data_IF_895298986369
#
_entry.id   IF_895298986369
#
_cell.length_a   1.000
_cell.length_b   1.000
_cell.length_c   1.000
_cell.angle_alpha   90.00
_cell.angle_beta   90.00
_cell.angle_gamma   90.00
#
_symmetry.space_group_name_H-M   'P 1'
#
loop_
_entity.id
_entity.type
_entity.pdbx_description
1 polymer ?
#
# COMPACT_ATOMS: atom_id res chain seq x y z
N UNK A 1 -0.19 -4.97 -1.79
CA UNK A 1 0.36 -5.43 -3.08
C UNK A 1 1.69 -4.27 -3.04
N UNK A 2 2.38 -5.38 -3.93
CA UNK A 2 3.93 -4.47 -4.27
C UNK A 2 4.25 -4.27 -5.98
N UNK A 3 4.41 -3.68 -6.26
CA UNK A 3 5.15 -3.68 -7.66
C UNK A 3 6.71 -3.81 -7.52
N UNK A 4 6.99 -4.94 -8.88
CA UNK A 4 8.26 -5.02 -8.75
C UNK A 4 8.74 -5.02 -10.37
N UNK A 5 7.97 -4.14 -10.76
CA UNK A 5 8.09 -3.88 -12.17
C UNK A 5 9.77 -3.33 -12.27
N UNK A 6 10.36 -3.24 -13.70
CA UNK A 6 11.59 -2.19 -13.96
C UNK A 6 12.00 -0.81 -13.83
N UNK A 7 10.48 -0.23 -13.35
CA UNK A 7 10.46 0.97 -13.21
C UNK A 7 10.78 1.32 -11.75
N UNK A 8 10.71 0.38 -10.87
CA UNK A 8 10.98 0.33 -9.33
C UNK A 8 12.15 0.23 -8.95
N UNK A 9 13.23 -0.37 -9.96
CA UNK A 9 14.73 -0.52 -9.72
C UNK A 9 14.93 0.43 -8.92
N UNK A 10 16.23 -0.12 -7.71
CA UNK A 10 16.96 0.75 -6.83
C UNK A 10 15.96 0.54 -5.28
N UNK A 11 16.56 1.80 -4.80
CA UNK A 11 15.78 1.79 -3.36
C UNK A 11 13.94 1.57 -3.38
N UNK A 12 13.11 2.49 -4.77
CA UNK A 12 11.62 2.39 -4.55
C UNK A 12 11.31 0.27 -4.22
N UNK A 13 12.09 -0.39 -5.01
CA UNK A 13 12.19 -1.42 -5.37
C UNK A 13 12.70 -2.21 -3.74
N UNK A 14 13.33 -2.21 -2.87
CA UNK A 14 13.55 -2.47 -1.66
C UNK A 14 12.66 -2.22 -0.81
N UNK A 15 12.16 -0.71 -0.89
CA UNK A 15 11.08 -0.15 -0.13
C UNK A 15 10.03 -0.84 -0.14
N UNK A 16 9.32 -1.14 -1.40
CA UNK A 16 8.09 -2.10 -1.75
C UNK A 16 8.13 -3.33 -0.98
N UNK A 17 9.26 -3.73 -1.09
CA UNK A 17 9.54 -5.34 -0.61
C UNK A 17 9.39 -5.37 1.15
N UNK A 18 10.03 -4.01 1.22
CA UNK A 18 10.00 -4.46 3.07
C UNK A 18 8.82 -3.78 3.14
N UNK A 19 7.67 -2.69 2.79
CA UNK A 19 6.90 -2.51 3.55
C UNK A 19 5.34 -3.79 2.82
N UNK A 20 5.62 -3.98 2.32
CA UNK A 20 4.85 -5.29 1.68
C UNK A 20 5.10 -6.38 2.64
N UNK A 21 5.90 -7.04 2.76
CA UNK A 21 6.23 -7.82 4.11
C UNK A 21 5.79 -7.92 5.47
N UNK A 22 6.47 -6.11 5.46
CA UNK A 22 5.62 -5.82 6.72
C UNK A 22 4.33 -5.34 7.16
N UNK A 23 3.60 -4.92 6.02
CA UNK A 23 1.91 -5.18 5.85
C UNK A 23 1.36 -6.29 5.88
N UNK A 24 2.20 -7.56 5.77
CA UNK A 24 1.74 -8.94 4.87
C UNK A 24 2.07 -9.42 6.67
N UNK A 25 2.45 -9.19 7.68
CA UNK A 25 3.11 -9.71 8.97
C UNK A 25 1.72 -9.64 10.25
N UNK A 26 1.54 -7.46 9.84
CA UNK A 26 0.30 -7.15 10.07
C UNK A 26 -1.17 -8.25 10.29
N UNK A 27 -1.05 -8.70 9.33
CA UNK A 27 -2.55 -9.27 9.62
C UNK A 27 -2.32 -10.90 9.88
N UNK A 28 -1.07 -11.19 10.75
CA UNK A 28 -1.08 -12.11 10.92
C UNK A 28 -1.31 -12.07 12.86
N UNK A 29 -2.60 -12.78 13.14
CA UNK A 29 -3.10 -12.30 14.48
C UNK A 29 -2.81 -13.41 15.45
N UNK A 30 -1.46 -14.58 15.03
CA UNK A 30 -0.78 -15.65 15.76
C UNK A 30 -1.85 -16.26 16.39
N UNK A 31 -3.07 -16.58 15.69
CA UNK A 31 -4.12 -17.52 15.97
C UNK A 31 -3.76 -19.21 14.92
N UNK A 32 -3.93 -20.16 15.90
CA UNK A 32 -4.05 -21.08 15.39
C UNK A 32 -3.87 -21.07 13.97
N UNK A 33 -4.95 -20.75 13.61
CA UNK A 33 -5.56 -20.85 11.71
C UNK A 33 -4.72 -19.50 11.23
N UNK A 34 -3.89 -19.54 10.48
CA UNK A 34 -3.31 -18.30 9.49
C UNK A 34 -4.47 -17.82 9.04
N UNK A 35 -4.51 -16.34 8.83
CA UNK A 35 -5.52 -15.94 8.16
C UNK A 35 -5.01 -16.04 6.25
N UNK A 36 -6.33 -15.67 5.77
CA UNK A 36 -5.97 -16.35 4.00
C UNK A 36 -4.54 -15.27 3.34
N UNK A 37 -5.14 -14.20 4.23
CA UNK A 37 -4.00 -12.80 3.05
C UNK A 37 -2.25 -12.56 4.06
N UNK A 38 -2.29 -13.20 5.86
CA UNK A 38 -1.34 -13.28 6.34
C UNK A 38 -0.10 -13.63 6.11
N UNK A 39 1.23 -12.61 6.29
CA UNK A 39 2.11 -14.02 5.62
C UNK A 39 2.28 -13.76 4.06
N UNK A 40 1.43 -13.29 3.34
CA UNK A 40 1.37 -13.59 2.29
C UNK A 40 1.48 -12.15 1.18
N UNK A 41 2.86 -12.16 0.13
CA UNK A 41 2.81 -10.78 -0.74
C UNK A 41 2.19 -10.97 -1.69
N UNK A 42 1.34 -10.36 -2.46
CA UNK A 42 1.13 -9.97 -3.54
C UNK A 42 1.52 -8.76 -4.41
N UNK A 43 2.79 -9.80 -5.52
CA UNK A 43 3.17 -8.80 -6.89
C UNK A 43 2.09 -8.68 -7.49
N UNK A 44 2.45 -7.54 -8.35
CA UNK A 44 1.70 -7.20 -9.50
C UNK A 44 2.79 -6.41 -10.92
N UNK A 45 3.00 -7.84 -11.51
CA UNK A 45 3.70 -7.70 -12.79
C UNK A 45 2.87 -8.35 -14.12
N UNK A 46 3.32 -9.10 -15.21
CA UNK A 46 2.25 -9.51 -16.14
C UNK A 46 1.85 -10.77 -15.53
N UNK A 47 2.34 -11.49 -14.87
CA UNK A 47 1.54 -12.42 -14.27
C UNK A 47 1.86 -12.39 -12.46
N UNK A 48 1.07 -11.75 -11.59
CA UNK A 48 0.93 -11.64 -10.40
C UNK A 48 0.55 -13.12 -9.63
N UNK A 49 1.76 -12.63 -8.50
CA UNK A 49 1.67 -14.05 -7.75
C UNK A 49 1.31 -13.77 -6.61
N UNK A 50 0.84 -14.60 -6.03
CA UNK A 50 0.52 -14.33 -4.03
C UNK A 50 1.91 -15.28 -3.22
N UNK A 51 2.94 -14.65 -3.29
CA UNK A 51 3.72 -15.23 -2.58
C UNK A 51 3.42 -15.54 -0.96
N UNK A 52 3.88 -16.74 -0.55
CA UNK A 52 3.85 -17.15 0.75
C UNK A 52 5.21 -17.02 1.54
N UNK A 53 5.19 -15.95 2.66
CA UNK A 53 6.15 -16.21 3.45
C UNK A 53 6.58 -16.85 4.63
N UNK A 54 7.39 -17.37 4.83
CA UNK A 54 7.51 -17.93 6.53
C UNK A 54 6.80 -17.48 7.22
N UNK A 55 6.53 -18.04 7.87
CA UNK A 55 5.30 -17.55 9.51
C UNK A 55 6.71 -17.45 10.36
N UNK A 56 6.89 -16.92 11.39
CA UNK A 56 7.63 -16.50 12.14
C UNK A 56 9.13 -15.84 11.88
N UNK A 57 9.32 -16.22 10.72
CA UNK A 57 10.53 -15.79 10.28
C UNK A 57 11.27 -14.43 9.98
N UNK A 58 12.35 -13.86 10.47
CA UNK A 58 12.88 -12.63 10.48
C UNK A 58 12.78 -12.19 9.05
N UNK A 59 12.75 -11.27 9.10
CA UNK A 59 12.26 -10.38 7.84
C UNK A 59 13.95 -10.66 6.88
N UNK A 60 14.93 -10.43 7.13
CA UNK A 60 16.22 -11.26 6.44
C UNK A 60 16.08 -12.66 5.57
N UNK A 61 14.68 -13.14 6.00
CA UNK A 61 14.98 -14.74 5.38
C UNK A 61 13.66 -14.57 4.56
N UNK A 62 12.70 -13.60 5.07
CA UNK A 62 11.49 -13.33 4.58
C UNK A 62 11.92 -12.65 2.99
N UNK A 63 13.12 -11.24 3.32
CA UNK A 63 13.38 -10.84 2.02
C UNK A 63 14.40 -11.71 0.92
N UNK A 64 14.63 -13.19 1.72
CA UNK A 64 15.47 -13.88 1.05
C UNK A 64 14.58 -14.84 0.34
N UNK A 65 13.77 -14.62 0.33
CA UNK A 65 12.54 -15.57 -0.35
C UNK A 65 12.16 -14.55 -1.63
N UNK A 66 11.96 -13.13 -1.52
CA UNK A 66 11.82 -12.36 -2.36
C UNK A 66 12.52 -11.86 -3.04
N UNK A 67 13.71 -12.21 -2.74
CA UNK A 67 14.96 -12.11 -3.20
C UNK A 67 14.91 -13.09 -4.62
N UNK A 68 15.08 -14.72 -4.09
CA UNK A 68 15.16 -15.73 -4.40
C UNK A 68 13.74 -15.70 -6.17
N UNK A 69 12.91 -15.20 -5.40
CA UNK A 69 11.48 -14.96 -6.23
C UNK A 69 11.81 -14.00 -7.37
N UNK A 70 12.82 -12.62 -7.05
CA UNK A 70 12.87 -12.14 -8.10
C UNK A 70 13.84 -12.54 -8.69
N UNK A 71 15.05 -13.07 -8.38
CA UNK A 71 16.09 -13.73 -9.23
C UNK A 71 15.32 -14.94 -10.43
N UNK A 72 14.73 -15.32 -10.21
CA UNK A 72 13.94 -16.38 -10.62
C UNK A 72 13.85 -16.11 -12.32
N UNK A 73 13.72 -14.62 -12.56
CA UNK A 73 13.03 -13.96 -13.99
C UNK A 73 11.61 -13.80 -13.82
N UNK A 74 11.03 -13.88 -13.44
CA UNK A 74 9.87 -13.48 -12.85
C UNK A 74 9.05 -12.01 -13.50
N UNK A 75 10.43 -11.35 -13.59
CA UNK A 75 10.05 -10.14 -13.85
C UNK A 75 9.13 -9.70 -15.59
N UNK A 76 8.12 -9.21 -15.00
CA UNK A 76 7.12 -8.72 -16.25
C UNK A 76 7.72 -7.12 -16.31
N UNK A 77 7.66 -6.73 -17.55
CA UNK A 77 7.75 -5.39 -17.68
C UNK A 77 6.57 -4.68 -17.64
N UNK A 78 5.51 -5.42 -17.11
CA UNK A 78 4.28 -4.34 -17.62
C UNK A 78 3.72 -4.61 -16.21
N UNK A 79 2.98 -3.67 -15.49
CA UNK A 79 2.15 -3.50 -14.13
C UNK A 79 0.83 -3.08 -14.25
N UNK A 80 0.43 -4.69 -14.41
CA UNK A 80 -0.90 -5.16 -14.68
C UNK A 80 -1.67 -5.12 -13.08
N UNK A 81 -2.35 -3.94 -12.84
CA UNK A 81 -3.27 -3.51 -11.51
C UNK A 81 -4.58 -4.61 -11.40
N UNK A 82 -4.96 -4.86 -12.67
CA UNK A 82 -6.32 -5.49 -13.04
C UNK A 82 -6.09 -7.17 -12.58
N UNK A 83 -5.23 -7.33 -13.75
CA UNK A 83 -4.87 -8.83 -13.02
C UNK A 83 -4.49 -9.37 -11.96
N UNK A 84 -3.92 -8.29 -11.03
CA UNK A 84 -3.15 -8.90 -9.46
C UNK A 84 -4.30 -8.79 -8.43
N UNK A 85 -5.18 -7.71 -8.82
CA UNK A 85 -6.71 -7.49 -8.05
C UNK A 85 -7.62 -8.68 -8.67
N UNK A 86 -7.85 -9.39 -9.32
CA UNK A 86 -7.87 -10.33 -9.96
C UNK A 86 -7.37 -11.73 -9.40
N UNK A 87 -6.38 -12.00 -9.15
CA UNK A 87 -5.49 -13.45 -7.91
C UNK A 87 -5.49 -13.05 -7.17
N UNK A 88 -6.08 -12.24 -6.33
CA UNK A 88 -6.88 -11.43 -4.80
C UNK A 88 -8.09 -12.39 -4.97
N UNK A 89 -9.25 -12.00 -6.14
CA UNK A 89 -10.43 -12.23 -5.83
C UNK A 89 -10.56 -13.60 -5.79
N UNK A 90 -9.36 -14.40 -7.05
CA UNK A 90 -9.56 -15.57 -7.17
C UNK A 90 -9.02 -16.67 -5.72
N UNK A 91 -8.34 -15.92 -4.75
CA UNK A 91 -7.96 -16.53 -3.43
C UNK A 91 -9.07 -15.94 -2.63
N UNK A 92 -9.44 -15.55 -2.75
CA UNK A 92 -10.71 -14.97 -1.64
C UNK A 92 -12.22 -16.20 -2.36
N UNK A 93 -12.49 -16.30 -3.70
CA UNK A 93 -13.04 -16.91 -3.71
C UNK A 93 -12.75 -18.45 -3.30
N UNK A 94 -11.91 -19.29 -3.92
CA UNK A 94 -11.49 -20.25 -3.76
C UNK A 94 -11.13 -20.51 -2.20
N UNK A 95 -10.90 -19.95 -1.67
CA UNK A 95 -11.24 -19.74 -0.13
C UNK A 95 -12.68 -19.63 0.90
N UNK A 96 -13.62 -19.36 0.16
CA UNK A 96 -14.81 -19.08 0.62
C UNK A 96 -14.74 -17.86 1.72
N UNK A 97 -14.18 -17.17 1.43
CA UNK A 97 -13.72 -16.00 2.63
C UNK A 97 -15.05 -15.28 2.37
N UNK A 98 -15.47 -14.88 3.92
CA UNK A 98 -16.51 -14.23 4.49
C UNK A 98 -16.36 -12.83 4.13
N UNK A 99 -16.93 -11.90 3.81
CA UNK A 99 -16.81 -10.36 3.60
C UNK A 99 -15.80 -9.72 4.85
N UNK A 100 -16.13 -10.23 5.67
CA UNK A 100 -15.30 -9.87 7.52
C UNK A 100 -14.00 -10.32 7.29
N UNK A 101 -14.01 -11.45 6.05
CA UNK A 101 -12.62 -12.17 6.50
C UNK A 101 -11.70 -11.23 5.22
N UNK A 102 -12.25 -10.49 4.25
CA UNK A 102 -11.88 -9.92 3.54
C UNK A 102 -10.81 -8.35 4.07
N UNK A 103 -9.67 -8.08 3.03
CA UNK A 103 -9.29 -6.59 4.05
C UNK A 103 -10.28 -5.33 3.44
N UNK A 104 -10.14 -4.78 4.51
CA UNK A 104 -10.73 -3.75 4.65
C UNK A 104 -9.81 -2.35 4.24
N UNK A 105 -8.53 -2.75 4.02
CA UNK A 105 -7.79 -1.58 2.97
C UNK A 105 -6.66 -2.59 2.33
N UNK A 106 -6.52 -2.26 1.18
CA UNK A 106 -5.25 -2.42 -0.04
C UNK A 106 -4.47 -1.42 -0.02
N UNK A 107 -3.52 -1.54 0.50
CA UNK A 107 -2.17 -0.87 0.39
C UNK A 107 -1.57 -1.07 -0.73
N UNK A 108 -1.47 -0.39 -2.22
CA UNK A 108 -0.39 -0.60 -3.58
C UNK A 108 0.54 -0.01 -3.14
N UNK A 109 1.70 -0.63 -3.15
CA UNK A 109 3.09 0.23 -3.05
C UNK A 109 3.57 0.03 -4.27
N UNK A 110 3.94 0.97 -5.11
CA UNK A 110 4.05 1.28 -6.67
C UNK A 110 5.08 2.70 -6.90
N UNK A 111 5.39 3.02 -8.15
CA UNK A 111 5.40 4.51 -8.63
C UNK A 111 4.30 4.91 -9.51
N UNK A 112 3.52 4.58 -9.23
CA UNK A 112 2.03 5.11 -10.07
C UNK A 112 2.23 5.12 -11.80
N UNK A 113 2.89 4.21 -11.79
CA UNK A 113 3.42 3.29 -13.59
C UNK A 113 2.62 2.77 -13.63
N UNK A 114 0.97 2.71 -14.13
CA UNK A 114 0.32 1.36 -14.13
C UNK A 114 -0.01 0.89 -15.80
N UNK A 115 0.39 0.08 -16.64
CA UNK A 115 -0.18 -0.23 -17.81
C UNK A 115 -1.66 0.41 -17.63
N UNK A 116 -2.31 0.77 -19.01
CA UNK A 116 -3.87 1.04 -19.20
C UNK A 116 -3.76 -0.89 -19.73
N UNK A 117 -5.11 -1.30 -19.09
CA UNK A 117 -5.08 -2.83 -19.66
C UNK A 117 -5.61 -2.72 -20.79
N UNK A 118 -5.16 -3.88 -21.85
CA UNK A 118 -5.40 -4.07 -23.08
C UNK A 118 -6.85 -4.50 -23.65
N UNK A 119 -7.68 -4.25 -22.70
CA UNK A 119 -9.17 -4.20 -23.30
C UNK A 119 -9.99 -3.17 -23.94
N UNK A 120 -10.40 -3.18 -25.20
CA UNK A 120 -11.43 -2.18 -25.59
C UNK A 120 -12.42 -1.46 -24.68
N UNK A 121 -12.96 -1.89 -23.35
CA UNK A 121 -12.83 -0.96 -22.37
C UNK A 121 -12.20 -0.68 -21.57
N UNK A 122 -11.05 -0.83 -21.74
CA UNK A 122 -10.43 0.42 -20.76
C UNK A 122 -9.89 1.82 -20.90
N UNK A 123 -10.01 2.03 -22.20
CA UNK A 123 -10.02 3.24 -22.92
C UNK A 123 -10.70 4.90 -22.39
N UNK A 124 -11.80 4.06 -22.02
CA UNK A 124 -12.74 5.27 -20.67
C UNK A 124 -12.80 4.94 -19.62
N UNK A 125 -12.14 3.84 -18.49
CA UNK A 125 -11.66 3.72 -17.61
C UNK A 125 -10.80 3.73 -16.72
N UNK A 126 -10.86 4.40 -15.23
CA UNK A 126 -9.27 4.59 -14.72
C UNK A 126 -9.32 2.98 -14.38
N UNK A 127 -8.03 2.89 -13.92
CA UNK A 127 -7.71 1.78 -13.02
C UNK A 127 -8.30 1.08 -11.62
N UNK A 128 -8.56 2.28 -11.40
CA UNK A 128 -9.65 2.16 -10.22
C UNK A 128 -11.12 1.79 -9.99
N UNK A 129 -11.78 2.44 -11.45
CA UNK A 129 -13.23 2.08 -11.39
C UNK A 129 -12.85 0.57 -12.42
N UNK A 130 -12.06 0.10 -12.71
CA UNK A 130 -11.85 -1.14 -13.10
C UNK A 130 -11.82 -2.54 -12.31
N UNK A 131 -11.15 -1.65 -10.94
CA UNK A 131 -10.86 -2.65 -9.37
C UNK A 131 -12.17 -2.85 -8.88
N UNK A 132 -13.25 -1.37 -8.72
CA UNK A 132 -14.63 -1.35 -8.45
C UNK A 132 -15.22 -2.88 -9.00
N UNK A 133 -15.30 -2.60 -10.26
CA UNK A 133 -16.19 -3.42 -10.81
C UNK A 133 -15.64 -4.98 -10.89
N UNK A 134 -14.46 -5.40 -10.55
CA UNK A 134 -13.67 -6.99 -10.61
C UNK A 134 -14.58 -7.08 -9.11
N UNK A 135 -14.01 -6.26 -7.80
CA UNK A 135 -14.66 -6.59 -6.45
C UNK A 135 -16.54 -6.76 -6.79
N UNK A 136 -17.46 -5.88 -7.29
CA UNK A 136 -18.74 -5.79 -7.24
C UNK A 136 -19.25 -6.72 -8.29
N UNK A 137 -18.61 -7.75 -9.59
CA UNK A 137 -18.82 -8.45 -9.81
C UNK A 137 -18.34 -10.17 -9.04
N UNK A 138 -17.60 -10.17 -8.15
CA UNK A 138 -17.40 -11.34 -6.78
C UNK A 138 -18.27 -11.22 -5.76
N UNK A 139 -19.19 -10.24 -5.78
CA UNK A 139 -20.05 -9.77 -4.76
C UNK A 139 -18.96 -9.53 -3.60
N UNK A 140 -18.03 -9.21 -3.52
CA UNK A 140 -17.58 -8.49 -2.58
C UNK A 140 -17.20 -6.55 -2.38
N UNK A 141 -17.30 -6.25 -0.91
CA UNK A 141 -17.16 -4.88 -0.86
C UNK A 141 -15.90 -4.27 -1.31
N UNK A 142 -16.17 -3.18 -2.08
CA UNK A 142 -14.30 -2.52 -2.80
C UNK A 142 -14.02 -2.25 -1.50
N UNK A 143 -12.46 -2.93 -1.03
CA UNK A 143 -12.14 -2.56 0.04
C UNK A 143 -11.24 -0.86 -0.02
N UNK A 144 -11.06 -0.16 1.48
CA UNK A 144 -10.16 1.12 1.23
C UNK A 144 -9.00 1.38 0.54
N UNK A 145 -8.62 1.98 -0.65
CA UNK A 145 -7.43 1.45 -1.27
C UNK A 145 -6.58 2.52 -1.53
N UNK A 146 -5.41 2.26 -0.89
CA UNK A 146 -4.14 3.38 -0.37
C UNK A 146 -3.18 3.28 -1.22
N UNK A 147 -3.19 4.23 -1.91
CA UNK A 147 -2.17 4.40 -3.34
C UNK A 147 -0.68 4.57 -2.61
N UNK A 148 0.20 3.70 -2.35
CA UNK A 148 1.23 4.48 -1.85
C UNK A 148 2.55 4.77 -2.87
N UNK A 149 2.94 6.19 -3.27
CA UNK A 149 3.97 6.44 -4.08
C UNK A 149 5.15 6.41 -3.36
N UNK A 150 5.79 5.16 -4.15
CA UNK A 150 7.17 5.32 -4.16
C UNK A 150 8.55 6.05 -4.68
N UNK A 151 8.03 6.95 -5.47
CA UNK A 151 8.73 7.62 -6.62
C UNK A 151 8.66 8.73 -6.22
N UNK A 152 9.55 10.13 -6.37
CA UNK A 152 9.36 11.31 -6.06
C UNK A 152 8.82 11.99 -7.78
N UNK A 153 9.01 11.25 -8.84
CA UNK A 153 8.74 11.90 -10.16
C UNK A 153 7.49 10.92 -10.29
N UNK A 154 6.29 11.55 -10.20
CA UNK A 154 4.59 10.93 -10.63
C UNK A 154 4.62 11.32 -11.80
N UNK A 155 4.19 10.50 -13.16
CA UNK A 155 3.69 10.72 -14.37
C UNK A 155 2.14 10.49 -14.36
N UNK A 156 1.19 11.25 -13.63
CA UNK A 156 -0.23 11.14 -13.72
C UNK A 156 -0.81 10.90 -12.31
N UNK A 157 -2.22 11.08 -12.30
CA UNK A 157 -2.79 10.39 -10.89
C UNK A 157 -3.58 9.71 -11.07
N UNK A 158 -3.63 8.16 -10.14
CA UNK A 158 -4.56 7.30 -11.13
C UNK A 158 -6.05 7.22 -10.10
N UNK A 159 -6.15 8.18 -9.43
CA UNK A 159 -7.42 8.68 -8.68
C UNK A 159 -7.81 10.67 -8.43
N UNK A 160 -8.68 10.91 -9.22
CA UNK A 160 -8.90 12.02 -8.35
C UNK A 160 -9.01 12.25 -6.69
N UNK A 161 -8.99 13.74 -6.29
CA UNK A 161 -8.56 13.95 -5.15
C UNK A 161 -9.47 13.47 -4.15
N UNK A 162 -10.74 13.75 -5.06
CA UNK A 162 -12.21 13.49 -4.12
C UNK A 162 -12.95 12.09 -4.24
N UNK A 163 -11.99 11.04 -4.92
CA UNK A 163 -12.60 9.64 -5.29
C UNK A 163 -13.02 9.15 -3.82
N UNK A 164 -14.12 8.77 -3.55
CA UNK A 164 -14.46 7.95 -2.87
C UNK A 164 -13.32 6.82 -2.04
N UNK A 165 -13.42 6.12 -1.28
CA UNK A 165 -12.94 5.14 -0.69
C UNK A 165 -11.18 4.82 -1.25
N UNK A 166 -10.33 5.86 -1.39
CA UNK A 166 -9.49 5.99 -1.59
C UNK A 166 -8.49 7.44 -0.62
N UNK A 167 -6.94 6.69 -0.78
CA UNK A 167 -6.41 7.71 -0.29
C UNK A 167 -4.82 7.87 -0.93
N UNK A 168 -4.14 8.52 -1.31
CA UNK A 168 -2.72 8.73 -2.02
C UNK A 168 -1.93 9.35 -0.85
N UNK A 169 -0.54 8.48 -1.01
CA UNK A 169 0.89 8.87 0.30
C UNK A 169 1.60 9.03 -0.99
N UNK A 170 2.71 9.99 -0.74
CA UNK A 170 3.44 9.40 -1.32
C UNK A 170 5.28 10.16 -0.33
N UNK A 171 6.36 9.16 -1.19
CA UNK A 171 7.17 9.08 0.01
C UNK A 171 7.71 7.71 0.95
N UNK A 172 8.72 7.47 1.36
CA UNK A 172 8.89 6.38 2.13
C UNK A 172 9.74 6.92 3.48
N UNK A 173 8.52 7.00 4.82
CA UNK A 173 8.95 6.85 6.00
C UNK A 173 7.79 6.32 6.96
N UNK A 174 8.55 5.75 7.99
CA UNK A 174 8.29 4.58 9.03
C UNK A 174 7.43 5.27 9.76
N UNK A 175 7.48 6.68 9.96
CA UNK A 175 6.19 7.62 10.64
C UNK A 175 4.93 7.56 9.74
N UNK A 176 4.87 7.63 9.00
CA UNK A 176 3.75 7.34 7.94
C UNK A 176 3.46 6.17 7.69
N UNK A 177 4.32 4.90 8.11
CA UNK A 177 3.47 4.10 7.88
C UNK A 177 2.82 3.38 9.42
N UNK A 178 3.49 4.06 10.65
CA UNK A 178 2.96 3.65 11.78
C UNK A 178 1.43 4.83 11.82
N UNK A 179 0.88 6.40 11.17
CA UNK A 179 0.25 6.52 11.03
C UNK A 179 -1.25 5.96 10.66
N UNK A 180 -0.42 5.16 9.47
CA UNK A 180 -2.22 4.02 8.41
C UNK A 180 -2.10 3.03 9.36
N UNK A 181 -1.22 2.60 10.51
CA UNK A 181 -1.53 1.33 11.51
C UNK A 181 -2.15 1.54 12.31
N UNK A 182 -1.61 3.04 13.09
CA UNK A 182 -2.11 3.23 14.57
C UNK A 182 -3.63 3.54 14.48
N UNK A 183 -4.08 4.37 13.40
CA UNK A 183 -5.22 5.45 13.06
C UNK A 183 -6.20 4.76 12.45
N UNK A 184 -8.00 4.70 12.86
CA UNK A 184 -8.73 4.17 12.14
C UNK A 184 -8.51 4.56 10.59
N UNK A 185 -9.81 3.75 9.78
CA UNK A 185 -9.88 4.31 8.34
C UNK A 185 -10.65 5.57 8.39
N UNK A 186 -11.28 6.39 9.33
CA UNK A 186 -11.10 7.50 9.37
C UNK A 186 -10.04 8.37 9.26
N UNK A 187 -9.12 8.29 9.34
CA UNK A 187 -8.28 9.04 9.82
C UNK A 187 -7.32 8.70 7.78
N UNK A 188 -7.67 7.79 7.61
CA UNK A 188 -7.25 7.60 6.41
C UNK A 188 -7.83 8.50 4.90
N UNK A 189 -8.67 8.91 5.51
CA UNK A 189 -9.47 10.26 4.40
C UNK A 189 -9.08 11.44 5.02
N UNK A 190 -7.87 11.80 5.83
CA UNK A 190 -7.84 12.66 6.51
C UNK A 190 -7.03 13.59 4.96
N UNK A 191 -7.33 15.12 5.41
CA UNK A 191 -6.33 16.05 4.60
C UNK A 191 -4.88 15.75 4.81
N UNK A 192 -3.63 16.74 3.65
CA UNK A 192 -2.79 16.84 3.98
C UNK A 192 -2.40 17.81 5.02
N UNK A 193 -3.50 18.40 5.86
CA UNK A 193 -3.20 19.10 7.08
C UNK A 193 -3.08 18.34 7.84
N UNK A 194 -4.16 17.61 8.26
CA UNK A 194 -4.45 15.97 9.27
C UNK A 194 -3.24 15.28 9.22
N UNK A 195 -2.91 14.96 8.17
CA UNK A 195 -1.32 14.51 8.58
C UNK A 195 -0.11 14.62 8.91
N UNK A 196 0.24 16.21 8.82
CA UNK A 196 0.93 16.78 8.74
C UNK A 196 0.78 16.88 9.96
N UNK A 197 -0.67 17.59 11.08
CA UNK A 197 -0.87 17.73 12.29
C UNK A 197 -0.53 16.48 13.10
N UNK A 198 -0.78 15.06 12.67
CA UNK A 198 -0.32 13.77 13.10
C UNK A 198 0.91 13.75 13.17
N UNK A 199 1.57 13.80 12.44
CA UNK A 199 3.14 14.05 12.27
C UNK A 199 4.05 14.86 13.53
N UNK A 200 3.23 16.20 13.49
CA UNK A 200 4.24 17.05 14.46
C UNK A 200 3.42 16.74 16.01
N UNK A 201 2.57 16.13 15.87
CA UNK A 201 1.58 16.12 17.54
C UNK A 201 2.14 14.72 17.73
N UNK A 202 3.27 14.32 17.12
CA UNK A 202 4.18 12.67 18.00
C UNK A 202 4.62 13.27 19.74
N UNK A 203 4.49 12.29 20.06
CA UNK A 203 4.88 12.33 21.63
C UNK A 203 6.27 13.14 21.51
N UNK A 204 7.38 12.23 20.87
CA UNK A 204 8.63 12.54 20.67
C UNK A 204 8.71 14.14 20.47
N UNK A 205 8.39 14.68 19.96
CA UNK A 205 8.78 16.19 19.67
C UNK A 205 7.65 17.54 20.95
N UNK A 206 6.71 16.78 22.35
CA UNK A 206 6.62 17.11 23.01
C UNK A 206 7.39 18.31 23.92
N UNK A 207 8.59 17.53 24.15
CA UNK A 207 9.07 18.13 25.04
C UNK A 207 10.09 19.27 24.54
N UNK A 208 10.10 19.31 23.24
CA UNK A 208 10.37 20.38 21.96
C UNK A 208 9.71 21.92 22.11
N UNK A 209 8.22 21.86 22.12
CA UNK A 209 7.30 22.53 22.07
C UNK A 209 7.19 23.96 23.31
N UNK A 210 7.90 23.48 24.18
CA UNK A 210 7.95 24.59 25.01
C UNK A 210 9.52 25.59 24.55
N UNK A 211 10.27 24.90 23.68
CA UNK A 211 11.37 26.04 23.19
C UNK A 211 11.27 26.53 22.16
N UNK A 212 10.33 26.17 21.31
CA UNK A 212 10.20 26.77 19.76
C UNK A 212 8.97 27.58 20.46
N UNK A 213 8.16 27.73 21.30
CA UNK A 213 7.08 28.37 21.76
C UNK A 213 7.67 30.16 22.25
N UNK A 214 8.97 29.62 22.77
CA UNK A 214 10.06 30.52 23.75
C UNK A 214 10.55 31.43 22.11
N UNK A 215 11.09 30.57 21.38
CA UNK A 215 12.02 31.32 20.15
C UNK A 215 10.56 31.95 19.39
N UNK A 216 9.78 31.16 18.85
CA UNK A 216 8.78 32.11 18.54
C UNK A 216 8.42 33.29 18.50
N UNK A 217 8.16 33.69 20.09
CA UNK A 217 8.02 34.73 21.27
C UNK A 217 9.00 36.23 21.10
N UNK A 218 10.25 35.48 21.59
CA UNK A 218 11.54 36.04 21.21
C UNK A 218 11.75 37.19 19.82
N UNK A 219 10.79 36.66 18.83
CA UNK A 219 11.06 37.14 17.47
C UNK A 219 10.77 38.01 16.79
N UNK A 220 8.99 37.29 17.48
CA UNK A 220 7.86 38.61 17.18
C UNK A 220 7.55 39.80 18.13
N UNK A 221 8.71 40.10 19.17
CA UNK A 221 9.01 41.09 20.47
C UNK A 221 10.02 41.71 19.37
N UNK A 222 10.97 41.58 18.99
CA UNK A 222 11.86 42.06 18.06
C UNK A 222 12.39 43.26 16.73
N UNK A 223 10.20 42.40 16.66
CA UNK A 223 9.84 43.67 15.28
C UNK A 223 9.13 43.85 15.73
#
# INVERSE_FOLDING_TARGET
MSDLSGSMNGIPMMVSITLGIFTSELLDNESETEPEFANRFLTFDTKPQLVKLPRGASLYEKVKVMKKWCDSGCWGGNTNITSAIQKLLDVAISAQLTQEQMCEVLVIFSDMQFDVADSSWAKESTSYELMVKQFEQANYNVPHVLFWNLRAKTVGFQVEANTMNTSMVSGYSSKMMNLFLTNSLDTLQTSPVSLMLAAINNPTYKPYIPSLERAICMDLTRN
#
